data_IF_176158748552
#
_entry.id   IF_176158748552
#
_cell.length_a   1.000
_cell.length_b   1.000
_cell.length_c   1.000
_cell.angle_alpha   90.00
_cell.angle_beta   90.00
_cell.angle_gamma   90.00
#
_symmetry.space_group_name_H-M   'P 1'
#
loop_
_entity.id
_entity.type
_entity.pdbx_description
1 polymer ?
#
# COMPACT_ATOMS: atom_id res chain seq x y z
N UNK A 1 2.49 -4.69 -19.83
CA UNK A 1 2.96 -3.76 -18.48
C UNK A 1 4.19 -4.05 -18.14
N UNK A 2 5.10 -3.80 -17.38
CA UNK A 2 6.26 -3.85 -16.93
C UNK A 2 6.13 -3.64 -15.24
N UNK A 3 6.70 -4.17 -14.10
CA UNK A 3 6.49 -4.01 -13.01
C UNK A 3 7.94 -3.96 -12.00
N UNK A 4 8.36 -3.35 -11.12
CA UNK A 4 9.65 -3.66 -10.43
C UNK A 4 9.22 -3.10 -8.89
N UNK A 5 9.18 -3.94 -7.64
CA UNK A 5 8.97 -3.92 -6.47
C UNK A 5 10.16 -4.18 -5.58
N UNK A 6 10.73 -3.26 -4.98
CA UNK A 6 11.76 -2.97 -3.57
C UNK A 6 11.39 -2.93 -2.70
N UNK A 7 11.70 -2.73 -1.45
CA UNK A 7 11.36 -2.88 -0.22
C UNK A 7 13.01 -2.47 0.47
N UNK A 8 13.47 -1.88 1.93
CA UNK A 8 14.39 -1.72 2.37
C UNK A 8 14.35 -0.90 3.80
N UNK A 9 14.80 -2.03 4.58
CA UNK A 9 14.36 -1.46 6.24
C UNK A 9 14.69 -0.38 6.57
N UNK A 10 15.12 0.15 6.30
CA UNK A 10 15.76 2.27 6.21
C UNK A 10 16.95 1.99 7.33
N UNK A 11 17.11 2.90 8.03
CA UNK A 11 18.26 3.57 8.93
C UNK A 11 17.77 3.20 10.43
N UNK A 12 16.63 3.23 10.98
CA UNK A 12 15.98 3.25 12.39
C UNK A 12 15.48 1.91 12.47
N UNK A 13 15.08 1.00 11.85
CA UNK A 13 14.11 -0.25 12.21
C UNK A 13 14.77 -1.19 12.00
N UNK A 14 14.94 -2.43 12.67
CA UNK A 14 15.51 -3.57 13.35
C UNK A 14 14.87 -4.44 12.49
N UNK A 15 13.69 -4.44 11.99
CA UNK A 15 12.76 -5.64 11.35
C UNK A 15 12.46 -4.45 9.99
N UNK A 16 11.99 -5.00 8.96
CA UNK A 16 11.45 -4.57 8.09
C UNK A 16 10.19 -5.16 8.12
N UNK A 17 9.02 -4.61 8.31
CA UNK A 17 7.39 -4.94 8.42
C UNK A 17 6.42 -4.69 7.41
N UNK A 18 7.41 -4.06 6.33
CA UNK A 18 6.73 -3.93 4.90
C UNK A 18 6.56 -5.30 4.40
N UNK A 19 5.60 -5.88 3.53
CA UNK A 19 5.50 -6.48 2.49
C UNK A 19 4.95 -6.55 1.07
N UNK A 20 5.77 -6.92 -0.07
CA UNK A 20 5.01 -6.71 -1.36
C UNK A 20 5.11 -7.61 -1.79
N UNK A 21 3.99 -8.00 -2.50
CA UNK A 21 3.90 -8.99 -4.38
C UNK A 21 3.70 -7.80 -5.49
N UNK A 22 4.17 -8.56 -6.49
CA UNK A 22 3.79 -7.86 -7.97
C UNK A 22 4.09 -9.17 -9.22
N UNK A 23 3.40 -8.85 -9.87
CA UNK A 23 2.91 -9.97 -11.08
C UNK A 23 2.74 -9.37 -12.18
N UNK A 24 2.87 -9.36 -13.31
CA UNK A 24 3.16 -8.81 -14.84
C UNK A 24 1.97 -10.33 -15.40
N UNK A 25 2.33 -11.71 -14.61
CA UNK A 25 1.67 -12.68 -15.19
C UNK A 25 0.08 -12.90 -14.62
N UNK A 26 -0.89 -13.40 -14.83
CA UNK A 26 -2.14 -13.82 -14.53
C UNK A 26 -2.36 -14.37 -13.23
N UNK A 27 -2.95 -13.70 -11.98
CA UNK A 27 -2.89 -14.31 -10.95
C UNK A 27 -4.77 -14.79 -10.58
N UNK A 28 -4.99 -16.45 -10.84
CA UNK A 28 -6.17 -16.82 -11.11
C UNK A 28 -7.07 -15.61 -12.31
N UNK A 29 -7.90 -14.67 -11.68
CA UNK A 29 -8.98 -14.05 -12.75
C UNK A 29 -8.29 -12.69 -13.22
N UNK A 30 -7.38 -12.19 -11.97
CA UNK A 30 -6.30 -11.08 -12.41
C UNK A 30 -5.42 -11.35 -13.24
N UNK A 31 -5.30 -10.40 -14.46
CA UNK A 31 -4.36 -10.17 -15.66
C UNK A 31 -2.89 -10.14 -14.85
N UNK A 32 -3.14 -9.66 -13.72
CA UNK A 32 -1.84 -8.93 -13.32
C UNK A 32 -2.19 -9.01 -11.74
N UNK A 33 -1.45 -8.63 -11.18
CA UNK A 33 -1.75 -8.24 -9.98
C UNK A 33 -0.59 -7.52 -8.76
N UNK A 34 -0.54 -6.15 -7.72
CA UNK A 34 0.59 -5.68 -7.40
C UNK A 34 -0.44 -5.21 -5.94
N UNK A 35 0.65 -5.17 -4.94
CA UNK A 35 0.31 -5.35 -3.64
C UNK A 35 1.38 -4.60 -2.88
N UNK A 36 1.09 -3.29 -2.08
CA UNK A 36 1.82 -3.03 -0.98
C UNK A 36 1.20 -2.87 0.51
N UNK A 37 2.15 -3.86 1.86
CA UNK A 37 1.44 -3.79 3.05
C UNK A 37 2.38 -3.25 3.48
N UNK A 38 2.00 -2.54 4.81
CA UNK A 38 2.97 -2.23 5.60
C UNK A 38 2.42 -2.89 6.86
N UNK A 39 2.99 -3.58 7.96
CA UNK A 39 2.86 -4.21 9.04
C UNK A 39 3.22 -3.29 10.27
N UNK A 40 1.92 -3.03 11.12
CA UNK A 40 1.84 -2.56 12.19
C UNK A 40 1.34 -3.61 13.51
N UNK A 41 2.60 -3.12 14.61
CA UNK A 41 2.46 -4.00 15.89
C UNK A 41 3.98 -4.21 16.25
N UNK A 42 3.54 -4.81 17.53
CA UNK A 42 5.24 -4.51 18.46
C UNK A 42 6.17 -5.51 17.40
N UNK A 43 7.55 -5.74 18.68
CA UNK A 43 8.72 -6.45 17.50
C UNK A 43 8.36 -7.23 16.66
N UNK A 44 7.48 -7.91 16.53
CA UNK A 44 7.26 -9.12 15.60
C UNK A 44 5.93 -9.58 15.16
N UNK A 45 5.13 -8.46 15.26
CA UNK A 45 3.51 -9.01 14.73
C UNK A 45 3.65 -8.35 13.71
N UNK A 46 4.12 -7.06 13.14
CA UNK A 46 3.98 -6.33 11.99
C UNK A 46 4.11 -6.82 10.80
N UNK A 47 5.93 -7.86 10.93
CA UNK A 47 6.35 -8.39 9.47
C UNK A 47 5.25 -9.30 9.28
N UNK A 48 4.69 -9.80 10.60
CA UNK A 48 3.76 -11.59 10.47
C UNK A 48 2.71 -11.06 9.70
N UNK A 49 1.89 -9.50 10.39
CA UNK A 49 0.81 -9.33 9.50
C UNK A 49 0.72 -8.98 8.03
N UNK A 50 1.79 -8.45 7.67
CA UNK A 50 2.16 -7.86 5.96
C UNK A 50 2.07 -9.56 5.26
N UNK A 51 3.16 -10.38 5.53
CA UNK A 51 3.58 -10.94 5.08
C UNK A 51 2.34 -11.90 5.02
N UNK A 52 1.60 -12.07 5.97
CA UNK A 52 0.78 -12.94 6.30
C UNK A 52 -0.63 -12.91 5.45
N UNK A 53 -1.04 -11.63 5.43
CA UNK A 53 -2.12 -10.93 4.79
C UNK A 53 -1.44 -10.87 2.85
N UNK A 54 -0.54 -10.37 2.55
CA UNK A 54 0.24 -10.52 1.18
C UNK A 54 -0.07 -11.99 0.76
N UNK A 55 0.52 -13.04 1.18
CA UNK A 55 0.61 -14.63 1.15
C UNK A 55 -1.45 -15.01 0.89
N UNK A 56 -1.63 -14.57 1.99
CA UNK A 56 -3.54 -15.30 2.23
C UNK A 56 -3.88 -14.73 0.80
N UNK A 57 -3.90 -13.63 0.74
CA UNK A 57 -4.57 -12.82 -0.40
C UNK A 57 -4.34 -13.26 -1.74
N UNK A 58 -2.89 -13.71 -2.29
CA UNK A 58 -2.41 -14.39 -3.25
C UNK A 58 -2.85 -15.70 -3.66
N UNK A 59 -3.01 -16.65 -2.31
CA UNK A 59 -3.22 -17.54 -2.31
C UNK A 59 -4.79 -17.77 -3.01
N UNK A 60 -5.92 -17.73 -2.11
CA UNK A 60 -6.86 -17.20 -2.43
C UNK A 60 -6.80 -16.84 -3.76
N UNK A 61 -6.39 -15.33 -4.63
CA UNK A 61 -6.67 -14.90 -6.01
C UNK A 61 -6.56 -16.07 -6.96
N UNK A 62 -5.13 -17.25 -7.20
CA UNK A 62 -4.99 -18.26 -7.43
C UNK A 62 -6.14 -19.04 -7.78
N UNK A 63 -7.26 -19.50 -7.09
CA UNK A 63 -8.39 -20.11 -7.32
C UNK A 63 -9.68 -19.57 -7.86
N UNK A 64 -10.01 -18.11 -7.53
CA UNK A 64 -10.58 -17.53 -7.97
C UNK A 64 -11.00 -17.30 -9.95
N UNK A 65 -12.37 -17.20 -10.09
CA UNK A 65 -12.61 -17.22 -11.36
C UNK A 65 -12.42 -15.93 -12.28
N UNK A 66 -12.94 -15.73 -13.70
CA UNK A 66 -13.39 -14.66 -14.66
C UNK A 66 -14.62 -13.72 -13.41
N UNK A 67 -14.41 -13.02 -12.66
CA UNK A 67 -15.63 -12.19 -11.68
C UNK A 67 -15.22 -10.10 -12.50
N UNK A 68 -15.48 -9.31 -11.74
CA UNK A 68 -15.37 -8.29 -11.70
C UNK A 68 -14.05 -7.91 -10.29
N UNK A 69 -12.91 -7.07 -10.49
CA UNK A 69 -12.15 -6.93 -9.97
C UNK A 69 -12.14 -6.80 -8.50
N UNK A 70 -13.39 -5.35 -8.35
CA UNK A 70 -13.80 -5.11 -7.29
C UNK A 70 -14.30 -5.96 -6.22
N UNK A 71 -14.98 -7.10 -6.81
CA UNK A 71 -16.23 -8.34 -5.99
C UNK A 71 -15.05 -8.72 -5.48
N UNK A 72 -14.31 -9.38 -6.63
CA UNK A 72 -12.73 -10.88 -6.01
C UNK A 72 -12.22 -9.72 -4.69
N UNK A 73 -11.57 -8.61 -5.08
CA UNK A 73 -10.44 -7.78 -3.96
C UNK A 73 -11.51 -7.87 -2.84
N UNK A 74 -12.71 -7.34 -2.77
CA UNK A 74 -13.29 -7.56 -1.53
C UNK A 74 -13.62 -8.48 -0.74
N UNK A 75 -13.93 -9.66 -1.26
CA UNK A 75 -14.54 -10.85 -0.72
C UNK A 75 -13.20 -11.62 -0.29
N UNK A 76 -12.03 -11.44 -1.13
CA UNK A 76 -10.62 -11.88 -0.36
C UNK A 76 -10.18 -11.35 0.42
N UNK A 77 -10.13 -9.71 0.38
CA UNK A 77 -9.65 -9.19 1.78
C UNK A 77 -10.46 -9.32 2.79
N UNK A 78 -11.95 -9.62 3.15
CA UNK A 78 -12.25 -9.60 4.08
C UNK A 78 -11.94 -11.38 4.17
N UNK A 79 -11.70 -12.36 3.71
CA UNK A 79 -11.41 -13.59 4.15
C UNK A 79 -9.88 -13.46 4.60
N UNK A 80 -8.81 -12.72 4.24
CA UNK A 80 -7.68 -12.08 4.58
C UNK A 80 -7.95 -11.82 6.16
N UNK A 81 -8.89 -10.29 6.29
CA UNK A 81 -8.90 -9.41 7.00
C UNK A 81 -9.50 -10.94 8.66
N UNK A 82 -10.24 -11.33 8.23
CA UNK A 82 -11.18 -12.70 8.99
C UNK A 82 -9.25 -13.05 9.65
N UNK A 83 -8.98 -13.81 8.82
CA UNK A 83 -7.41 -14.97 9.04
C UNK A 83 -6.99 -14.29 9.82
N UNK A 84 -6.14 -12.89 9.73
CA UNK A 84 -5.43 -11.82 10.71
C UNK A 84 -6.32 -11.50 11.94
N UNK A 85 -7.16 -10.92 11.82
CA UNK A 85 -8.16 -10.85 13.04
C UNK A 85 -8.13 -11.65 14.70
N UNK A 86 -8.35 -13.12 13.33
CA UNK A 86 -8.34 -14.43 14.45
C UNK A 86 -7.02 -14.50 15.00
N UNK A 87 -5.66 -14.70 14.22
CA UNK A 87 -4.65 -14.79 14.37
C UNK A 87 -3.93 -14.32 15.79
N UNK A 88 -4.54 -12.83 15.24
CA UNK A 88 -4.09 -11.30 16.46
C UNK A 88 -4.96 -11.87 17.44
N UNK A 89 -5.78 -12.45 17.80
CA UNK A 89 -6.37 -12.92 18.83
C UNK A 89 -6.31 -14.17 19.53
N UNK A 90 -5.87 -15.22 18.84
CA UNK A 90 -5.45 -16.06 19.34
C UNK A 90 -3.99 -16.35 19.96
N UNK A 91 -3.34 -15.99 19.89
CA UNK A 91 -1.63 -15.47 19.72
C UNK A 91 -1.48 -14.44 20.63
N UNK A 92 -0.79 -14.30 21.75
CA UNK A 92 -0.51 -13.19 22.56
C UNK A 92 0.30 -12.34 22.20
N UNK A 93 1.68 -12.88 21.31
CA UNK A 93 2.67 -12.24 20.47
C UNK A 93 1.91 -11.94 19.11
N UNK A 94 0.94 -12.22 18.78
CA UNK A 94 0.18 -11.44 17.42
C UNK A 94 -0.52 -10.05 17.76
N UNK A 95 -1.04 -10.25 19.98
CA UNK A 95 -2.14 -9.44 19.93
C UNK A 95 -1.98 -7.69 18.98
N UNK A 96 -2.84 -7.21 18.76
CA UNK A 96 -2.84 -6.09 18.09
C UNK A 96 -2.24 -5.85 16.55
N UNK A 97 -1.96 -6.95 16.17
CA UNK A 97 -1.09 -7.20 14.90
C UNK A 97 -2.54 -6.44 13.69
N UNK A 98 -1.88 -5.82 12.99
CA UNK A 98 -2.47 -5.35 11.74
C UNK A 98 -1.49 -4.61 10.52
N UNK A 99 -2.32 -4.59 9.19
CA UNK A 99 -1.36 -4.04 8.54
C UNK A 99 -2.39 -2.97 7.57
N UNK A 100 -1.53 -2.19 6.54
CA UNK A 100 -2.10 -1.56 5.53
C UNK A 100 -2.35 -2.65 4.53
N UNK A 101 -3.26 -2.00 3.75
CA UNK A 101 -3.13 -3.06 2.23
C UNK A 101 -3.49 -2.02 1.62
N UNK A 102 -2.48 -1.63 0.12
CA UNK A 102 -2.76 -1.56 -1.22
C UNK A 102 -2.65 -2.50 -2.24
N UNK A 103 -4.03 -2.21 -2.82
CA UNK A 103 -3.63 -3.77 -4.08
C UNK A 103 -4.28 -2.85 -5.53
N UNK A 104 -3.70 -3.12 -6.57
CA UNK A 104 -4.20 -3.14 -7.94
C UNK A 104 -3.73 -4.03 -9.03
N UNK A 105 -4.93 -4.13 -9.98
CA UNK A 105 -5.05 -4.87 -10.94
C UNK A 105 -4.90 -4.02 -11.96
N UNK A 106 -4.60 -4.17 -13.23
CA UNK A 106 -5.23 -3.70 -14.53
C UNK A 106 -5.78 -4.44 -15.59
N UNK A 107 -7.00 -4.09 -15.77
CA UNK A 107 -7.81 -4.61 -17.03
C UNK A 107 -7.67 -3.92 -17.87
N UNK A 108 -7.14 -4.33 -19.25
CA UNK A 108 -7.26 -3.36 -20.48
C UNK A 108 -6.15 -2.43 -20.17
N UNK A 109 -6.92 -1.34 -20.68
CA UNK A 109 -6.24 0.51 -19.78
C UNK A 109 -7.20 0.83 -18.30
N UNK A 110 -8.11 0.09 -17.75
CA UNK A 110 -8.79 0.58 -16.42
C UNK A 110 -7.63 -0.07 -15.37
N UNK A 111 -6.95 0.62 -14.55
CA UNK A 111 -6.69 0.23 -13.52
C UNK A 111 -7.55 0.39 -11.90
N UNK A 112 -7.94 -0.95 -11.58
CA UNK A 112 -8.71 -1.33 -10.79
C UNK A 112 -7.73 -1.55 -8.85
N UNK A 113 -8.36 -0.06 -8.45
CA UNK A 113 -7.72 -0.14 -7.09
C UNK A 113 -8.10 -0.39 -5.72
N UNK A 114 -8.16 -0.60 -4.62
CA UNK A 114 -8.20 -0.80 -3.30
C UNK A 114 -7.28 -0.63 -2.49
N UNK A 115 -7.82 0.04 -1.35
CA UNK A 115 -6.93 0.76 -0.20
C UNK A 115 -7.46 0.32 1.17
N UNK A 116 -6.24 0.15 2.18
CA UNK A 116 -6.74 -0.07 3.36
C UNK A 116 -5.91 0.61 4.18
N UNK A 117 -5.94 1.68 5.13
CA UNK A 117 -4.24 2.35 5.45
C UNK A 117 -3.82 3.60 5.12
N UNK A 118 -2.92 3.92 5.25
CA UNK A 118 -2.05 5.22 4.71
C UNK A 118 -0.94 4.70 3.80
N UNK A 119 -0.76 3.47 3.49
CA UNK A 119 -0.15 3.02 2.25
C UNK A 119 -0.55 3.68 0.92
N UNK A 120 0.01 4.32 -0.37
CA UNK A 120 -0.41 5.01 -1.11
C UNK A 120 -0.38 4.26 -2.86
N UNK A 121 -1.04 4.39 -3.37
CA UNK A 121 -0.84 4.26 -5.08
C UNK A 121 -1.05 5.57 -5.35
N UNK A 122 -0.23 6.04 -6.75
CA UNK A 122 -0.25 7.41 -7.44
C UNK A 122 0.06 7.01 -8.89
N UNK A 123 -0.84 7.91 -9.50
CA UNK A 123 -0.98 7.83 -10.76
C UNK A 123 0.09 8.89 -11.24
N UNK A 124 0.89 8.86 -12.31
CA UNK A 124 1.65 9.46 -12.93
C UNK A 124 1.70 9.64 -14.63
N UNK A 125 1.32 10.77 -15.01
CA UNK A 125 1.36 11.07 -16.31
C UNK A 125 1.85 12.36 -17.05
N UNK A 126 3.27 12.16 -16.88
CA UNK A 126 3.92 13.70 -16.48
C UNK A 126 3.89 14.76 -15.41
N UNK A 127 2.73 14.43 -14.74
CA UNK A 127 2.63 14.29 -13.21
C UNK A 127 1.78 13.60 -12.41
N UNK A 128 2.36 14.22 -10.97
CA UNK A 128 2.09 12.96 -10.72
C UNK A 128 0.70 13.25 -9.23
N UNK A 129 0.18 12.43 -9.16
CA UNK A 129 -1.44 12.85 -8.08
C UNK A 129 -1.43 11.55 -7.63
N UNK A 130 -2.03 11.39 -6.21
CA UNK A 130 -2.37 10.48 -5.16
C UNK A 130 -3.94 9.71 -5.39
N UNK A 131 -4.15 8.64 -6.10
CA UNK A 131 -5.21 8.21 -6.40
C UNK A 131 -6.58 7.36 -5.13
N UNK A 132 -5.20 7.15 -3.89
CA UNK A 132 -5.29 6.17 -3.15
C UNK A 132 -6.18 7.89 -1.74
N UNK A 133 -6.96 7.06 -0.89
CA UNK A 133 -6.90 8.69 0.35
C UNK A 133 -6.41 7.69 1.57
N UNK A 134 -5.76 8.43 2.55
CA UNK A 134 -5.04 7.85 3.90
C UNK A 134 -6.27 7.55 4.75
N UNK A 135 -6.12 6.56 5.51
CA UNK A 135 -7.19 6.68 6.25
C UNK A 135 -6.23 6.45 7.93
N UNK A 136 -6.18 7.85 7.96
CA UNK A 136 -5.24 8.34 9.03
C UNK A 136 -6.19 9.61 9.68
N UNK A 137 -6.02 9.58 11.03
CA UNK A 137 -6.10 10.80 11.64
C UNK A 137 -6.51 11.86 11.31
N UNK A 138 -5.06 12.20 10.23
CA UNK A 138 -4.74 13.39 9.74
C UNK A 138 -5.65 13.95 8.53
N UNK A 139 -5.83 12.56 7.66
CA UNK A 139 -6.54 13.37 6.36
C UNK A 139 -7.90 13.27 7.12
N UNK A 140 -8.71 12.48 7.88
CA UNK A 140 -9.93 13.15 8.34
C UNK A 140 -10.11 14.42 9.44
N UNK A 141 -9.34 14.66 9.76
CA UNK A 141 -9.50 16.46 10.22
C UNK A 141 -8.75 17.22 9.23
N UNK A 142 -8.53 16.72 8.18
CA UNK A 142 -8.38 18.02 6.97
C UNK A 142 -9.93 17.86 6.17
N UNK A 143 -10.66 16.71 6.07
CA UNK A 143 -11.61 16.35 4.86
C UNK A 143 -12.77 16.75 6.16
N UNK A 144 -12.41 17.18 7.75
CA UNK A 144 -13.68 18.11 8.70
C UNK A 144 -13.56 19.82 8.62
N UNK A 145 -12.16 20.34 7.86
CA UNK A 145 -11.92 21.44 7.79
C UNK A 145 -11.41 21.89 9.14
N UNK A 146 -10.81 20.93 9.79
CA UNK A 146 -10.43 21.12 10.73
C UNK A 146 -8.38 21.68 11.11
N UNK A 147 -7.82 21.40 10.27
CA UNK A 147 -6.45 21.38 9.83
C UNK A 147 -6.77 21.69 8.08
N UNK A 148 -5.39 22.73 7.78
CA UNK A 148 -5.04 23.15 6.60
C UNK A 148 -4.24 21.16 5.37
N UNK A 149 -4.18 21.24 4.53
CA UNK A 149 -3.89 20.15 3.62
C UNK A 149 -1.82 20.32 4.15
N UNK A 150 -1.37 21.44 3.90
CA UNK A 150 -0.31 21.76 4.65
C UNK A 150 0.51 21.98 5.29
N UNK A 151 -0.56 21.27 7.08
CA UNK A 151 -0.42 21.20 8.00
C UNK A 151 0.03 19.75 8.31
N UNK A 152 -0.88 19.16 7.84
CA UNK A 152 -1.31 17.21 7.68
C UNK A 152 0.89 16.42 7.80
N UNK A 153 1.17 16.84 6.89
CA UNK A 153 2.47 15.94 6.93
C UNK A 153 3.73 16.44 8.03
N UNK A 154 3.42 17.63 8.58
CA UNK A 154 4.28 18.06 10.17
C UNK A 154 3.35 17.70 11.32
N UNK A 155 2.01 16.73 11.30
CA UNK A 155 0.77 17.33 12.50
C UNK A 155 1.66 15.96 13.14
N UNK A 156 1.17 16.35 14.99
CA UNK A 156 1.68 15.38 15.66
C UNK A 156 1.45 13.46 15.48
N UNK A 157 0.24 14.06 14.94
CA UNK A 157 -0.41 12.48 15.01
C UNK A 157 -0.38 12.14 13.65
N UNK A 158 0.45 12.42 12.58
CA UNK A 158 0.36 12.16 11.30
C UNK A 158 0.41 10.44 11.18
N UNK A 159 1.07 9.82 12.20
CA UNK A 159 0.83 8.06 11.65
C UNK A 159 -0.21 7.10 12.38
N UNK A 160 -1.61 8.25 13.06
CA UNK A 160 -2.40 7.62 13.62
C UNK A 160 -3.32 6.93 12.64
N UNK A 161 -2.92 5.48 12.16
CA UNK A 161 -4.07 4.89 10.87
C UNK A 161 -5.70 4.73 11.89
N UNK A 162 -6.12 5.00 11.19
CA UNK A 162 -7.78 4.74 11.82
C UNK A 162 -8.51 3.38 11.02
N UNK A 163 -8.00 2.84 9.64
CA UNK A 163 -8.16 1.61 9.36
C UNK A 163 -7.06 0.56 9.30
N UNK A 164 -7.01 -0.48 9.25
CA UNK A 164 -5.89 -1.62 8.84
C UNK A 164 -6.70 -2.48 8.82
N UNK A 165 -5.79 -3.92 7.96
CA UNK A 165 -6.64 -5.18 7.97
C UNK A 165 -5.62 -5.89 9.38
N UNK A 166 -7.32 -6.53 10.05
CA UNK A 166 -6.46 -8.03 10.94
C UNK A 166 -6.83 -6.11 12.02
N UNK A 167 -7.13 -5.36 12.19
CA UNK A 167 -7.61 -4.82 14.07
C UNK A 167 -8.77 -5.24 14.15
N UNK A 168 -10.03 -5.07 13.32
CA UNK A 168 -11.44 -5.23 13.12
C UNK A 168 -11.68 -6.46 12.89
N UNK A 169 -12.94 -6.94 13.46
CA UNK A 169 -13.52 -8.46 12.67
C UNK A 169 -14.26 -7.37 11.30
N UNK A 170 -14.77 -6.59 11.42
CA UNK A 170 -14.83 -5.87 9.61
C UNK A 170 -14.05 -4.92 9.28
N UNK A 171 -13.85 -5.09 7.89
CA UNK A 171 -13.39 -4.08 7.04
C UNK A 171 -13.92 -3.91 5.99
N UNK A 172 -13.72 -2.20 5.65
CA UNK A 172 -14.51 -1.79 4.47
C UNK A 172 -12.99 -1.18 3.57
N UNK A 173 -12.93 -1.60 2.60
CA UNK A 173 -11.67 -1.10 1.85
C UNK A 173 -12.95 -0.17 0.92
N UNK A 174 -11.81 1.45 0.98
CA UNK A 174 -11.62 1.92 -0.41
C UNK A 174 -11.19 1.72 -1.59
N UNK A 175 -12.49 1.59 -2.91
CA UNK A 175 -12.09 1.68 -3.96
C UNK A 175 -11.70 2.59 -4.82
N UNK A 176 -10.81 2.47 -6.15
CA UNK A 176 -10.79 3.80 -6.95
C UNK A 176 -10.51 3.14 -7.98
N UNK A 177 -10.92 3.82 -9.60
CA UNK A 177 -10.70 3.61 -10.95
C UNK A 177 -10.03 4.78 -11.45
N UNK A 178 -8.93 3.98 -12.25
CA UNK A 178 -8.00 5.42 -13.29
C UNK A 178 -8.43 4.42 -14.26
N UNK A 179 -8.27 5.55 -15.31
CA UNK A 179 -7.83 5.09 -16.66
C UNK A 179 -6.57 5.53 -17.16
N UNK A 180 -5.93 4.25 -17.65
CA UNK A 180 -4.57 4.50 -18.04
C UNK A 180 -4.31 4.69 -19.37
N UNK A 181 -3.40 6.19 -19.63
CA UNK A 181 -2.92 6.52 -20.66
C UNK A 181 -1.68 5.46 -21.33
N UNK A 182 -1.16 5.65 -22.52
CA UNK A 182 -0.14 5.02 -22.60
C UNK A 182 1.03 6.34 -22.31
N UNK A 183 2.17 5.36 -21.58
CA UNK A 183 3.16 5.82 -21.03
C UNK A 183 2.99 6.31 -19.91
N UNK A 184 1.85 5.97 -18.97
CA UNK A 184 1.76 6.60 -17.57
C UNK A 184 1.53 4.82 -16.68
N UNK A 185 2.32 5.97 -15.88
CA UNK A 185 3.03 4.67 -14.38
C UNK A 185 2.04 4.76 -13.16
N UNK A 186 2.00 3.55 -12.55
CA UNK A 186 1.53 3.67 -10.96
C UNK A 186 2.42 3.54 -10.18
N UNK A 187 2.37 4.34 -9.24
CA UNK A 187 3.58 3.88 -7.92
C UNK A 187 2.55 3.44 -6.80
N UNK A 188 2.96 2.34 -6.44
CA UNK A 188 2.67 1.80 -4.76
C UNK A 188 3.04 1.87 -3.96
N UNK A 189 3.38 2.48 -2.79
CA UNK A 189 4.34 3.08 -1.60
C UNK A 189 4.03 2.69 -0.51
N UNK A 190 4.59 2.18 0.94
CA UNK A 190 4.18 2.24 2.19
C UNK A 190 4.16 4.19 2.65
N UNK A 191 4.02 4.25 3.87
CA UNK A 191 4.38 5.57 4.77
C UNK A 191 5.63 5.87 4.94
N UNK A 192 7.21 5.18 4.59
CA UNK A 192 8.04 4.99 4.93
C UNK A 192 8.68 5.95 3.54
N UNK A 193 8.18 5.73 2.38
CA UNK A 193 8.39 6.10 1.53
C UNK A 193 7.85 7.94 1.42
N UNK A 194 6.75 8.05 2.07
CA UNK A 194 5.81 9.09 1.61
C UNK A 194 5.76 10.34 2.58
N UNK A 195 6.80 9.67 3.50
CA UNK A 195 7.40 10.35 4.82
C UNK A 195 8.19 11.07 5.01
N UNK A 196 9.10 10.36 4.11
CA UNK A 196 10.59 10.57 3.91
C UNK A 196 10.58 12.29 2.78
N UNK A 197 9.55 11.74 1.53
CA UNK A 197 10.15 12.11 0.16
C UNK A 197 8.41 12.67 -0.42
N UNK A 198 8.61 14.39 -0.19
CA UNK A 198 7.20 15.29 -1.28
C UNK A 198 7.02 14.54 -2.38
N UNK A 199 5.61 15.21 -2.75
CA UNK A 199 5.13 14.39 -4.26
C UNK A 199 5.86 15.36 -5.34
N UNK A 200 6.73 16.06 -5.11
CA UNK A 200 7.36 17.29 -6.26
C UNK A 200 8.71 16.27 -6.35
N UNK A 201 9.00 15.67 -5.32
CA UNK A 201 10.30 15.55 -5.98
C UNK A 201 10.26 13.66 -6.19
N UNK A 202 8.89 12.98 -5.76
CA UNK A 202 8.50 12.06 -6.82
C UNK A 202 8.21 11.80 -7.94
N UNK A 203 7.32 13.06 -8.14
CA UNK A 203 6.95 13.87 -9.74
C UNK A 203 8.38 13.67 -10.66
N UNK A 204 9.77 14.60 -9.76
CA UNK A 204 10.83 14.49 -10.59
C UNK A 204 11.60 13.29 -10.92
N UNK A 205 11.45 12.29 -9.39
CA UNK A 205 12.26 10.84 -10.14
C UNK A 205 11.28 10.31 -11.13
N UNK A 206 10.33 10.20 -11.22
CA UNK A 206 9.05 9.64 -12.27
C UNK A 206 9.46 10.16 -13.63
N UNK A 207 9.87 11.57 -13.51
CA UNK A 207 9.80 12.41 -14.91
C UNK A 207 11.05 11.67 -15.80
N UNK A 208 12.22 11.27 -15.01
CA UNK A 208 13.50 10.79 -15.57
C UNK A 208 13.15 9.21 -16.74
N UNK A 209 13.91 9.74 -17.52
CA UNK A 209 14.05 8.50 -18.78
C UNK A 209 14.83 6.75 -17.67
N UNK A 210 14.24 6.54 -16.84
CA UNK A 210 14.92 5.17 -16.39
C UNK A 210 13.47 4.21 -16.58
N UNK A 211 14.30 2.90 -16.02
CA UNK A 211 13.71 1.55 -15.91
C UNK A 211 12.84 1.70 -14.61
N UNK A 212 12.08 0.71 -14.71
CA UNK A 212 11.29 0.45 -13.37
C UNK A 212 12.09 0.32 -12.11
N UNK A 213 12.85 -0.58 -12.50
CA UNK A 213 14.05 -0.75 -11.54
C UNK A 213 14.65 0.72 -10.85
N UNK A 214 15.13 1.28 -11.81
CA UNK A 214 15.87 2.58 -11.53
C UNK A 214 15.23 3.55 -10.57
N UNK A 215 13.66 3.54 -11.11
CA UNK A 215 12.95 4.73 -10.34
C UNK A 215 12.70 3.91 -9.14
N UNK A 216 12.42 2.70 -8.77
CA UNK A 216 12.25 1.88 -7.64
C UNK A 216 13.42 2.06 -6.36
N UNK A 217 14.85 2.19 -7.08
CA UNK A 217 15.76 2.62 -6.25
C UNK A 217 16.33 3.44 -6.06
N UNK A 218 15.91 4.75 -6.61
CA UNK A 218 15.93 6.14 -6.45
C UNK A 218 14.94 6.62 -5.48
N UNK A 219 13.87 5.90 -5.62
CA UNK A 219 12.59 6.34 -4.47
C UNK A 219 13.41 6.09 -3.46
N UNK A 220 14.18 4.94 -3.23
CA UNK A 220 14.54 4.28 -1.79
C UNK A 220 15.62 4.96 -1.16
N UNK A 221 16.65 5.45 -2.41
CA UNK A 221 17.91 5.76 -2.00
C UNK A 221 17.61 7.47 -1.53
N UNK A 222 16.56 8.14 -2.29
CA UNK A 222 15.60 9.20 -1.61
C UNK A 222 15.23 9.85 -0.10
N UNK A 223 14.65 8.13 0.05
CA UNK A 223 14.01 8.07 1.65
C UNK A 223 14.87 7.45 2.76
N UNK A 224 15.92 6.95 2.12
CA UNK A 224 17.14 7.24 2.85
C UNK A 224 18.13 7.70 3.23
N UNK A 225 18.61 9.43 2.05
CA UNK A 225 18.77 10.71 2.04
C UNK A 225 18.33 11.23 3.17
N UNK A 226 16.83 11.15 3.31
CA UNK A 226 16.12 12.34 3.85
C UNK A 226 15.91 11.89 5.32
N UNK A 227 16.39 10.22 5.87
CA UNK A 227 16.66 9.79 7.11
C UNK A 227 16.76 8.43 7.14
N UNK A 228 15.80 7.84 6.44
CA UNK A 228 15.29 6.13 6.76
C UNK A 228 14.57 5.62 7.80
N UNK A 229 13.51 6.64 8.27
CA UNK A 229 12.92 6.55 9.69
C UNK A 229 12.46 5.13 9.85
N UNK A 230 11.73 4.90 8.57
CA UNK A 230 10.79 3.59 8.54
C UNK A 230 11.44 2.66 7.32
N UNK A 231 10.28 1.46 7.17
CA UNK A 231 10.67 0.39 5.98
C UNK A 231 10.22 1.15 4.79
#
# INVERSE_FOLDING_TARGET
MKSFGMTDIGRKRKVNQDYLFFSDEPIGCFPNLYIVADGMGGHKAGDKASSYAVNRFVELAKKEKKELPFLVMERLLNEVNEAVYELSCKEEQYAGMGTTFVAATVVDKTAYIMNVGDSRLYYFDGKIRQVTMDHSLVEELVRAGEIDRSESRNHPQKNIITKAVGVAEDIQPDFFIVDMEEGSSLLLCSDGLTNMVDDEKLEEILSEDCTEEEYAGKCIEEALFYGGLDN
#
